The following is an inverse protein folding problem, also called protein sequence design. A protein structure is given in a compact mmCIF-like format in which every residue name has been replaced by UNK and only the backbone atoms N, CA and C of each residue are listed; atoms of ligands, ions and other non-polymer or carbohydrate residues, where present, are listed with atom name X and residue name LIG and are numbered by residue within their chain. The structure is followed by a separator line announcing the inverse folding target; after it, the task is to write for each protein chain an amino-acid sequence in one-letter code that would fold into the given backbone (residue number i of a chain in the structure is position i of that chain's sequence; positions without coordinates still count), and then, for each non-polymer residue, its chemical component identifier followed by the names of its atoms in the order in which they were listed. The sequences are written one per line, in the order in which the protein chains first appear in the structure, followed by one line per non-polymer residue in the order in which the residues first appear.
data_IF_272886887493
#
_entry.id   IF_272886887493
#
_cell.length_a   1.000
_cell.length_b   1.000
_cell.length_c   1.000
_cell.angle_alpha   90.00
_cell.angle_beta   90.00
_cell.angle_gamma   90.00
#
_symmetry.space_group_name_H-M   'P 1'
#
loop_
_entity.id
_entity.type
_entity.pdbx_description
1 polymer ?
#
# COMPACT_ATOMS: atom_id res chain seq x y z
N UNK A 1 -26.14 34.36 6.35
CA UNK A 1 -27.07 35.13 5.31
C UNK A 1 -27.06 34.67 3.96
N UNK A 2 -27.44 33.17 4.06
CA UNK A 2 -28.24 32.22 3.33
C UNK A 2 -29.46 31.39 4.04
N UNK A 3 -30.00 32.00 5.36
CA UNK A 3 -30.59 31.48 6.20
C UNK A 3 -31.71 30.78 5.66
N UNK A 4 -32.22 30.27 5.84
CA UNK A 4 -34.30 29.32 5.67
C UNK A 4 -34.51 29.31 6.05
N UNK A 5 -36.23 29.62 6.01
CA UNK A 5 -37.38 29.47 7.16
C UNK A 5 -37.28 27.41 6.82
N UNK A 6 -37.99 27.24 8.16
CA UNK A 6 -37.89 24.79 8.31
C UNK A 6 -38.53 24.66 6.66
N UNK A 7 -39.49 25.88 6.11
CA UNK A 7 -39.91 25.57 4.84
C UNK A 7 -39.58 25.88 3.47
N UNK A 8 -38.16 25.86 3.53
CA UNK A 8 -37.67 26.51 2.24
C UNK A 8 -37.41 27.49 1.89
N UNK A 9 -38.31 27.89 2.31
CA UNK A 9 -38.08 30.07 2.05
C UNK A 9 -37.02 30.32 2.60
N UNK A 10 -36.02 31.97 1.62
CA UNK A 10 -35.28 32.61 2.06
C UNK A 10 -36.01 33.02 3.52
N UNK A 11 -35.20 33.82 4.23
CA UNK A 11 -35.55 34.65 5.33
C UNK A 11 -35.31 35.77 5.24
N UNK A 12 -34.57 36.36 3.77
CA UNK A 12 -34.04 37.54 3.84
C UNK A 12 -34.29 37.43 2.04
N UNK A 13 -35.16 38.75 1.29
CA UNK A 13 -34.60 38.69 0.29
C UNK A 13 -33.52 39.13 -0.78
N UNK A 14 -32.89 39.85 -0.23
CA UNK A 14 -31.36 40.05 -0.30
C UNK A 14 -30.35 38.37 -0.49
N UNK A 15 -31.06 37.61 0.22
CA UNK A 15 -30.38 36.00 0.43
C UNK A 15 -30.56 35.49 -0.88
N UNK A 16 -31.67 35.88 -1.68
CA UNK A 16 -32.37 34.69 -2.74
C UNK A 16 -31.57 35.59 -3.94
N UNK A 17 -31.39 37.04 -3.99
CA UNK A 17 -30.78 37.46 -4.97
C UNK A 17 -29.24 37.18 -5.17
N UNK A 18 -28.41 37.29 -3.85
CA UNK A 18 -27.25 36.69 -4.04
C UNK A 18 -27.30 35.61 -4.66
N UNK A 19 -27.73 34.04 -3.90
CA UNK A 19 -27.94 33.19 -4.81
C UNK A 19 -27.91 33.39 -5.88
N UNK A 20 -29.44 33.81 -6.58
CA UNK A 20 -29.37 33.66 -7.97
C UNK A 20 -28.11 34.05 -8.77
N UNK A 21 -27.80 35.47 -7.74
CA UNK A 21 -26.27 35.91 -8.75
C UNK A 21 -25.05 35.36 -9.08
N UNK A 22 -24.96 34.29 -7.78
CA UNK A 22 -23.83 33.02 -7.53
C UNK A 22 -24.23 32.03 -8.93
N UNK A 23 -25.43 31.34 -9.08
CA UNK A 23 -25.69 30.19 -9.85
C UNK A 23 -25.39 30.62 -11.09
N UNK A 24 -25.84 32.00 -11.51
CA UNK A 24 -25.76 32.57 -12.92
C UNK A 24 -23.95 32.79 -13.10
N UNK A 25 -23.14 33.12 -12.30
CA UNK A 25 -22.14 33.96 -12.60
C UNK A 25 -21.28 32.54 -11.94
N UNK A 26 -21.26 31.48 -11.92
CA UNK A 26 -20.82 30.15 -11.81
C UNK A 26 -21.08 28.96 -12.97
N UNK A 27 -22.29 29.47 -13.47
CA UNK A 27 -22.87 28.98 -14.70
C UNK A 27 -21.89 29.47 -15.55
N UNK A 28 -21.96 30.73 -15.61
CA UNK A 28 -21.03 31.47 -16.90
C UNK A 28 -19.49 31.06 -17.03
N UNK A 29 -18.89 30.68 -16.09
CA UNK A 29 -17.60 30.72 -15.57
C UNK A 29 -17.50 29.30 -15.84
N UNK A 30 -18.39 28.66 -15.77
CA UNK A 30 -18.53 26.77 -16.29
C UNK A 30 -18.51 27.03 -17.69
N UNK A 31 -19.08 27.84 -18.63
CA UNK A 31 -19.30 27.52 -19.51
C UNK A 31 -18.20 28.03 -20.85
N UNK A 32 -16.82 28.65 -19.60
CA UNK A 32 -15.72 29.59 -20.01
C UNK A 32 -14.85 28.28 -19.65
N UNK A 33 -15.19 27.71 -19.17
CA UNK A 33 -13.66 26.67 -18.75
C UNK A 33 -14.14 25.43 -19.17
N UNK A 34 -13.29 24.53 -20.38
CA UNK A 34 -13.60 23.16 -20.38
C UNK A 34 -13.21 22.04 -19.37
N UNK A 35 -12.99 22.30 -18.00
CA UNK A 35 -11.62 22.28 -17.46
C UNK A 35 -12.63 21.37 -15.67
N UNK A 36 -12.55 20.15 -15.65
CA UNK A 36 -13.52 20.05 -14.34
C UNK A 36 -12.95 20.37 -12.94
N UNK A 37 -11.84 19.95 -12.81
CA UNK A 37 -10.93 20.57 -11.93
C UNK A 37 -11.24 21.91 -11.35
N UNK A 38 -10.64 23.10 -12.53
CA UNK A 38 -11.40 23.83 -11.73
C UNK A 38 -12.26 24.73 -11.19
N UNK A 39 -13.75 23.97 -11.26
CA UNK A 39 -14.83 24.60 -10.31
C UNK A 39 -15.00 24.48 -9.15
N UNK A 40 -14.27 23.97 -7.97
CA UNK A 40 -13.93 24.20 -6.86
C UNK A 40 -13.42 26.38 -6.94
N UNK A 41 -12.40 25.97 -7.55
CA UNK A 41 -11.74 27.58 -7.38
C UNK A 41 -12.72 28.51 -8.32
N UNK A 42 -13.66 28.08 -9.18
CA UNK A 42 -14.65 29.26 -9.73
C UNK A 42 -15.51 29.70 -8.58
N UNK A 43 -16.07 28.30 -7.69
CA UNK A 43 -17.01 28.75 -7.00
C UNK A 43 -16.53 29.70 -5.89
N UNK A 44 -15.31 29.33 -5.92
CA UNK A 44 -14.55 30.25 -4.65
C UNK A 44 -14.27 31.29 -4.51
N UNK A 45 -13.65 31.55 -6.21
CA UNK A 45 -13.79 32.92 -6.65
C UNK A 45 -14.93 34.07 -6.53
N UNK A 46 -16.07 33.28 -7.43
CA UNK A 46 -17.53 33.67 -7.30
C UNK A 46 -17.70 34.32 -5.90
N UNK A 47 -18.13 33.54 -5.17
CA UNK A 47 -17.72 33.57 -3.76
C UNK A 47 -17.31 35.02 -3.00
N UNK A 48 -15.53 34.70 -3.31
CA UNK A 48 -15.51 35.82 -2.99
C UNK A 48 -15.42 37.04 -3.36
N UNK A 49 -15.94 37.62 -4.53
CA UNK A 49 -16.50 38.63 -5.58
C UNK A 49 -17.52 39.32 -4.95
N UNK A 50 -18.82 38.21 -4.63
CA UNK A 50 -20.03 38.23 -3.72
C UNK A 50 -19.65 38.65 -2.83
N UNK A 51 -19.18 37.79 -1.78
CA UNK A 51 -19.06 38.11 -0.10
C UNK A 51 -18.22 38.88 0.48
N UNK A 52 -16.80 38.95 -0.21
CA UNK A 52 -15.77 39.31 -0.06
C UNK A 52 -14.78 38.18 0.49
N UNK A 53 -13.48 38.33 0.85
CA UNK A 53 -12.79 37.64 1.53
C UNK A 53 -12.87 36.45 2.69
N UNK A 54 -12.76 35.57 2.67
CA UNK A 54 -13.19 34.46 3.94
C UNK A 54 -12.06 35.12 5.19
N UNK A 55 -12.86 34.95 6.50
CA UNK A 55 -12.30 35.91 7.48
C UNK A 55 -11.69 34.76 8.49
N UNK A 56 -11.32 34.60 9.43
CA UNK A 56 -10.85 33.78 10.47
C UNK A 56 -12.17 33.62 11.68
N UNK A 57 -12.51 32.14 12.00
CA UNK A 57 -13.55 31.98 12.64
C UNK A 57 -14.88 32.47 11.81
N UNK A 58 -15.03 32.33 11.03
CA UNK A 58 -16.43 33.24 9.43
C UNK A 58 -16.56 31.66 8.94
N UNK A 59 -17.37 31.68 8.83
CA UNK A 59 -18.25 30.46 7.18
C UNK A 59 -18.48 31.63 6.79
N UNK A 60 -18.63 31.33 5.73
CA UNK A 60 -19.29 32.17 4.75
C UNK A 60 -20.57 31.39 4.47
N UNK A 61 -21.85 32.65 4.70
CA UNK A 61 -23.08 31.84 4.74
C UNK A 61 -23.79 31.44 5.95
N UNK A 62 -22.87 31.14 6.30
CA UNK A 62 -23.40 30.46 8.46
C UNK A 62 -22.98 31.21 9.48
N UNK A 63 -22.08 31.74 9.14
CA UNK A 63 -21.43 32.67 9.80
C UNK A 63 -20.03 32.11 10.93
N UNK A 64 -20.09 32.13 12.54
CA UNK A 64 -18.80 31.61 13.40
C UNK A 64 -18.78 30.03 13.17
N UNK A 65 -17.62 29.71 12.99
CA UNK A 65 -16.96 28.59 12.19
C UNK A 65 -15.95 28.01 11.83
N UNK A 66 -15.46 27.09 11.86
CA UNK A 66 -14.53 26.96 11.04
C UNK A 66 -14.49 26.64 9.52
N UNK A 67 -13.22 27.57 9.16
CA UNK A 67 -13.55 27.97 7.68
C UNK A 67 -13.24 26.89 6.47
N UNK A 68 -13.29 26.54 5.24
CA UNK A 68 -12.47 25.22 4.87
C UNK A 68 -11.32 25.46 4.68
N UNK A 69 -11.01 26.59 4.22
CA UNK A 69 -9.31 26.63 4.07
C UNK A 69 -8.65 26.36 5.36
N UNK A 70 -9.07 26.22 6.61
CA UNK A 70 -8.43 25.89 7.72
C UNK A 70 -8.47 24.01 7.71
N UNK A 71 -9.68 23.69 7.55
CA UNK A 71 -9.73 21.94 7.02
C UNK A 71 -9.13 21.91 6.03
N UNK A 72 -8.71 22.42 4.94
CA UNK A 72 -7.71 22.02 3.95
C UNK A 72 -5.87 21.83 4.44
N UNK A 73 -5.71 23.23 5.04
CA UNK A 73 -4.54 22.92 6.15
C UNK A 73 -4.01 21.97 6.67
N UNK A 74 -5.26 21.84 7.70
CA UNK A 74 -5.38 20.66 8.47
C UNK A 74 -5.25 19.24 7.83
N UNK A 75 -5.84 18.91 6.31
CA UNK A 75 -5.71 18.01 5.86
C UNK A 75 -3.83 17.32 4.97
N UNK A 76 -3.42 18.53 4.38
CA UNK A 76 -2.13 18.57 3.91
C UNK A 76 -1.20 18.23 5.28
N UNK A 77 -1.11 18.56 6.34
CA UNK A 77 -0.40 18.32 7.03
C UNK A 77 -0.43 17.02 7.76
N UNK A 78 -1.60 16.44 8.28
CA UNK A 78 -1.59 15.72 7.99
C UNK A 78 -1.17 14.79 7.29
N UNK A 79 -1.57 14.41 5.69
CA UNK A 79 -0.56 13.68 4.49
C UNK A 79 0.46 13.70 4.61
N UNK A 80 1.36 14.93 4.46
CA UNK A 80 2.90 14.97 4.68
C UNK A 80 3.51 14.14 5.77
N UNK A 81 2.60 14.21 6.98
CA UNK A 81 3.31 13.23 7.81
C UNK A 81 3.32 12.21 7.90
N UNK A 82 2.22 11.33 7.05
CA UNK A 82 2.38 10.14 6.73
C UNK A 82 2.92 9.44 5.68
N UNK A 83 3.24 10.31 4.77
CA UNK A 83 4.14 9.62 3.89
C UNK A 83 5.95 9.55 3.95
N UNK A 84 6.58 10.54 5.00
CA UNK A 84 7.96 10.52 5.33
C UNK A 84 8.51 9.93 6.34
N UNK A 85 7.85 8.86 7.27
CA UNK A 85 8.36 8.25 7.88
C UNK A 85 7.75 6.61 7.53
N UNK A 86 6.66 6.55 6.63
CA UNK A 86 6.34 5.37 6.39
C UNK A 86 7.02 4.36 4.98
N UNK A 87 7.42 5.13 3.92
CA UNK A 87 8.26 4.69 3.18
C UNK A 87 9.71 3.95 3.13
N UNK A 88 10.28 5.01 4.13
CA UNK A 88 12.19 4.82 4.27
C UNK A 88 12.06 3.52 5.33
N UNK A 89 11.06 3.38 6.39
CA UNK A 89 11.12 2.22 7.15
C UNK A 89 10.63 0.92 6.66
N UNK A 90 9.40 1.09 5.52
CA UNK A 90 9.29 -0.10 4.86
C UNK A 90 10.07 -0.57 4.10
N UNK A 91 11.19 0.12 3.79
CA UNK A 91 12.33 -0.28 2.66
C UNK A 91 13.46 -0.91 3.77
N UNK A 92 13.35 -0.36 4.78
CA UNK A 92 14.59 -1.05 5.28
C UNK A 92 13.95 -2.13 5.86
N UNK A 93 12.42 -2.38 6.34
CA UNK A 93 12.08 -3.93 6.89
C UNK A 93 12.18 -4.95 5.26
N UNK A 94 11.95 -4.69 4.49
CA UNK A 94 11.71 -5.10 3.12
C UNK A 94 13.28 -6.10 2.66
N UNK A 95 14.15 -4.96 2.63
CA UNK A 95 15.41 -5.60 2.91
C UNK A 95 15.82 -6.21 3.72
N UNK A 96 15.71 -6.28 4.66
CA UNK A 96 15.87 -7.07 6.26
C UNK A 96 15.20 -8.60 6.44
N UNK A 97 14.01 -8.58 5.48
CA UNK A 97 13.19 -9.75 5.09
C UNK A 97 13.79 -10.57 4.06
N UNK A 98 14.39 -10.24 3.01
CA UNK A 98 14.76 -10.92 2.16
C UNK A 98 16.11 -11.03 2.27
N UNK A 99 17.36 -10.54 3.25
CA UNK A 99 18.39 -11.08 4.18
C UNK A 99 18.33 -11.88 4.50
N UNK A 100 17.57 -12.04 5.80
CA UNK A 100 17.11 -13.18 6.34
C UNK A 100 16.30 -14.62 5.89
N UNK A 101 15.79 -14.14 4.85
CA UNK A 101 15.24 -15.26 3.98
C UNK A 101 16.19 -16.08 3.24
N UNK A 102 16.90 -15.29 2.01
CA UNK A 102 18.72 -15.48 1.44
C UNK A 102 19.03 -16.62 2.60
N UNK A 103 19.88 -15.94 4.08
CA UNK A 103 19.91 -16.71 4.51
C UNK A 103 19.77 -17.98 5.24
N UNK A 104 18.29 -18.12 5.37
CA UNK A 104 17.63 -19.11 5.38
C UNK A 104 17.62 -20.37 4.52
N UNK A 105 17.76 -19.77 3.42
CA UNK A 105 17.86 -20.54 2.26
C UNK A 105 19.18 -21.35 1.88
N UNK A 106 20.48 -20.31 2.40
CA UNK A 106 21.52 -20.96 2.34
C UNK A 106 21.62 -21.95 3.51
N UNK A 107 21.23 -21.88 4.33
CA UNK A 107 21.14 -22.76 5.65
C UNK A 107 20.94 -24.35 4.94
N UNK A 108 19.52 -23.91 4.50
CA UNK A 108 18.93 -25.25 4.25
C UNK A 108 19.42 -26.25 3.16
N UNK A 109 19.64 -25.22 2.37
CA UNK A 109 20.24 -26.02 0.97
C UNK A 109 21.89 -26.57 1.64
N UNK A 110 22.57 -25.97 2.47
CA UNK A 110 23.68 -26.47 3.47
C UNK A 110 23.35 -27.97 3.75
N UNK A 111 22.80 -28.02 5.08
CA UNK A 111 22.21 -28.95 5.59
C UNK A 111 21.65 -30.42 4.50
N UNK A 112 20.93 -29.64 3.95
CA UNK A 112 20.43 -30.57 2.62
C UNK A 112 21.54 -31.58 1.89
N UNK A 113 22.59 -31.03 1.76
CA UNK A 113 23.80 -31.49 1.11
C UNK A 113 25.12 -32.20 2.08
N UNK A 114 25.06 -31.97 3.28
CA UNK A 114 25.51 -32.59 4.63
C UNK A 114 25.01 -33.84 4.40
N UNK A 115 23.80 -34.01 4.50
CA UNK A 115 22.58 -35.29 4.72
C UNK A 115 23.07 -36.06 3.14
N UNK A 116 22.83 -35.15 2.09
CA UNK A 116 23.16 -35.93 0.76
C UNK A 116 24.70 -36.86 0.85
N UNK A 117 25.77 -36.32 1.32
CA UNK A 117 27.15 -36.68 1.49
C UNK A 117 26.72 -37.51 2.59
N UNK A 118 26.56 -37.31 3.67
CA UNK A 118 26.47 -38.75 4.89
C UNK A 118 25.63 -40.07 3.84
N UNK A 119 24.68 -40.02 3.65
CA UNK A 119 23.82 -40.74 2.86
C UNK A 119 24.65 -41.82 1.67
N UNK A 120 25.91 -40.96 0.81
CA UNK A 120 26.36 -41.50 -0.25
C UNK A 120 27.32 -41.81 0.50
N UNK A 121 27.90 -41.72 1.72
CA UNK A 121 29.44 -42.35 2.06
C UNK A 121 28.74 -43.52 2.88
N UNK A 122 27.49 -43.88 3.67
CA UNK A 122 26.56 -44.86 3.79
C UNK A 122 26.70 -46.07 2.76
N UNK A 123 26.09 -45.43 1.81
CA UNK A 123 25.76 -46.88 0.32
C UNK A 123 27.12 -46.88 0.21
N UNK A 124 27.96 -45.85 -0.21
CA UNK A 124 29.67 -46.81 -0.74
C UNK A 124 30.09 -47.71 0.36
N UNK A 125 30.07 -47.33 1.85
CA UNK A 125 30.40 -48.77 2.85
C UNK A 125 29.58 -49.79 2.72
N UNK A 126 28.35 -49.63 2.36
CA UNK A 126 27.81 -50.76 2.58
C UNK A 126 28.33 -51.67 0.73
N UNK A 127 28.55 -50.93 -0.02
CA UNK A 127 28.57 -51.47 -1.77
C UNK A 127 30.47 -52.60 -1.33
N UNK A 128 31.37 -51.97 -0.77
CA UNK A 128 32.39 -52.28 -0.25
C UNK A 128 32.46 -53.75 0.46
N UNK A 129 31.55 -53.17 1.44
CA UNK A 129 31.11 -54.68 2.67
C UNK A 129 30.62 -55.88 1.79
N UNK A 130 29.65 -55.44 0.94
CA UNK A 130 28.81 -56.70 -0.38
C UNK A 130 29.86 -57.05 -0.92
N UNK A 131 30.47 -56.04 -1.43
CA UNK A 131 31.55 -56.49 -2.97
C UNK A 131 32.82 -57.39 -1.95
N UNK A 132 33.25 -57.20 -0.76
CA UNK A 132 34.00 -58.06 -0.02
C UNK A 132 33.46 -59.49 0.17
N UNK A 133 31.78 -59.66 0.74
CA UNK A 133 31.64 -60.80 0.99
C UNK A 133 31.13 -61.58 -0.49
N UNK A 134 30.73 -61.30 -0.95
CA UNK A 134 30.50 -61.69 -2.55
C UNK A 134 31.90 -62.43 -3.48
N UNK A 135 33.07 -61.67 -2.88
CA UNK A 135 34.23 -62.48 -3.46
C UNK A 135 34.60 -63.70 -2.68
N UNK A 136 33.89 -64.19 -1.62
CA UNK A 136 33.95 -65.35 -0.68
C UNK A 136 32.96 -66.30 -1.38
N UNK A 137 32.06 -65.57 -1.55
CA UNK A 137 30.57 -66.41 -2.14
C UNK A 137 30.97 -67.04 -3.39
N UNK A 138 31.77 -66.19 -4.29
CA UNK A 138 32.47 -66.79 -5.71
C UNK A 138 33.06 -68.16 -5.33
N UNK A 139 34.28 -68.21 -4.11
CA UNK A 139 35.30 -69.46 -3.91
C UNK A 139 34.79 -70.31 -3.79
N UNK A 140 33.52 -70.88 -3.25
CA UNK A 140 32.23 -71.61 -3.33
C UNK A 140 31.78 -72.23 -4.71
N UNK A 141 32.76 -72.57 -5.61
CA UNK A 141 32.55 -73.40 -6.62
C UNK A 141 32.00 -74.57 -6.39
N UNK A 142 30.89 -75.67 -7.10
CA UNK A 142 30.99 -76.68 -7.14
C UNK A 142 31.79 -77.86 -6.54
N UNK A 143 31.42 -77.99 -5.02
CA UNK A 143 31.90 -79.07 -4.81
C UNK A 143 31.46 -81.06 -5.81
N UNK A 144 32.29 -80.56 -6.73
CA UNK A 144 32.08 -82.58 -7.27
C UNK A 144 32.05 -83.54 -6.45
N UNK A 145 30.61 -84.04 -5.44
CA UNK A 145 31.28 -84.77 -5.24
C UNK A 145 31.07 -86.49 -6.00
N UNK A 146 31.84 -86.56 -6.67
CA UNK A 146 32.19 -87.76 -7.73
C UNK A 146 33.01 -88.97 -6.78
N UNK A 147 32.77 -90.32 -6.32
CA UNK A 147 32.74 -91.04 -5.58
C UNK A 147 32.16 -91.63 -4.98
N UNK A 148 31.71 -92.94 -4.79
CA UNK A 148 32.02 -94.32 -5.82
C UNK A 148 30.60 -95.13 -5.18
#
# INVERSE_FOLDING_TARGET
MTHMHRGGSFVQEESRELIDRAITLIAERISESSSSAECSSVEDQVFTKLMGPEHYGRIRDYGVGVIPTQLSAVSRYTQECRQNNSTAEVHRLETQIQEMSQRHYLQIEELRRSYQTEIVSLRTQMDQITSFLCGFASHQGPNTFSSR
#
